data_IF_788877820988
#
_entry.id   IF_788877820988
#
_cell.length_a   1.000
_cell.length_b   1.000
_cell.length_c   1.000
_cell.angle_alpha   90.00
_cell.angle_beta   90.00
_cell.angle_gamma   90.00
#
_symmetry.space_group_name_H-M   'P 1'
#
loop_
_entity.id
_entity.type
_entity.pdbx_description
1 polymer ?
#
# COMPACT_ATOMS: atom_id res chain seq x y z
N UNK A 1 3.97 -3.61 -9.74
CA UNK A 1 2.66 -3.61 -9.00
C UNK A 1 1.85 -2.65 -10.78
N UNK A 2 2.66 -1.86 -11.35
CA UNK A 2 1.77 -1.48 -12.29
C UNK A 2 1.59 -2.31 -13.47
N UNK A 3 2.28 -3.14 -13.84
CA UNK A 3 2.30 -4.55 -14.62
C UNK A 3 0.99 -5.35 -14.63
N UNK A 4 0.73 -5.86 -13.03
CA UNK A 4 0.20 -6.56 -12.82
C UNK A 4 -1.43 -5.61 -12.89
N UNK A 5 -1.23 -4.49 -12.52
CA UNK A 5 -2.66 -3.54 -12.75
C UNK A 5 -2.97 -3.67 -13.86
N UNK A 6 -2.10 -2.77 -15.25
CA UNK A 6 -1.91 -2.85 -16.81
C UNK A 6 -2.68 -4.48 -16.86
N UNK A 7 -2.18 -5.61 -16.97
CA UNK A 7 -2.98 -6.74 -16.78
C UNK A 7 -4.27 -7.08 -16.92
N UNK A 8 -4.34 -6.84 -15.58
CA UNK A 8 -6.22 -6.81 -15.28
C UNK A 8 -6.51 -6.17 -16.07
N UNK A 9 -5.87 -5.07 -16.50
CA UNK A 9 -6.99 -3.82 -17.40
C UNK A 9 -6.84 -4.27 -18.81
N UNK A 10 -6.01 -4.83 -18.98
CA UNK A 10 -6.23 -5.61 -20.80
C UNK A 10 -7.56 -6.80 -20.40
N UNK A 11 -7.59 -7.54 -19.72
CA UNK A 11 -8.95 -8.19 -19.38
C UNK A 11 -10.22 -7.59 -19.45
N UNK A 12 -10.52 -6.52 -18.51
CA UNK A 12 -11.23 -5.51 -18.56
C UNK A 12 -11.77 -4.72 -20.07
N UNK A 13 -10.19 -4.24 -20.72
CA UNK A 13 -10.84 -3.82 -22.04
C UNK A 13 -11.64 -4.38 -22.92
N UNK A 14 -11.55 -6.15 -22.84
CA UNK A 14 -12.08 -6.92 -23.18
C UNK A 14 -13.41 -6.90 -23.39
N UNK A 15 -14.46 -6.73 -24.15
CA UNK A 15 -16.10 -6.12 -23.75
C UNK A 15 -17.08 -7.66 -23.35
N UNK A 16 -16.13 -8.67 -24.50
CA UNK A 16 -17.03 -10.15 -24.00
C UNK A 16 -16.84 -10.42 -22.45
N UNK A 17 -15.32 -10.10 -21.83
CA UNK A 17 -14.74 -10.34 -20.57
C UNK A 17 -15.74 -9.67 -19.54
N UNK A 18 -15.68 -8.22 -19.82
CA UNK A 18 -16.22 -7.53 -18.65
C UNK A 18 -17.94 -7.30 -18.67
N UNK A 19 -18.54 -7.53 -19.62
CA UNK A 19 -20.13 -8.17 -19.07
C UNK A 19 -20.12 -9.07 -17.92
N UNK A 20 -18.94 -9.85 -17.78
CA UNK A 20 -19.31 -10.85 -16.65
C UNK A 20 -18.53 -10.47 -15.24
N UNK A 21 -17.33 -9.41 -15.22
CA UNK A 21 -16.47 -8.21 -14.10
C UNK A 21 -17.07 -7.22 -13.87
N UNK A 22 -18.40 -6.62 -15.15
CA UNK A 22 -18.42 -5.44 -14.61
C UNK A 22 -19.06 -5.30 -13.16
N UNK A 23 -18.92 -4.22 -12.04
CA UNK A 23 -19.48 -3.88 -10.77
C UNK A 23 -18.95 -5.00 -10.11
N UNK A 24 -18.22 -6.03 -10.31
CA UNK A 24 -17.50 -6.67 -9.64
C UNK A 24 -16.14 -6.27 -9.01
N UNK A 25 -15.59 -7.11 -7.66
CA UNK A 25 -14.56 -6.71 -6.52
C UNK A 25 -13.31 -6.77 -7.75
N UNK A 26 -13.13 -7.40 -8.60
CA UNK A 26 -12.14 -7.64 -10.00
C UNK A 26 -11.82 -6.48 -10.38
N UNK A 27 -12.84 -5.15 -10.33
CA UNK A 27 -12.55 -4.00 -11.00
C UNK A 27 -11.65 -3.30 -10.21
N UNK A 28 -12.29 -3.13 -8.68
CA UNK A 28 -11.85 -2.53 -7.73
C UNK A 28 -10.34 -2.96 -7.40
N UNK A 29 -10.16 -4.22 -7.65
CA UNK A 29 -8.72 -4.53 -7.28
C UNK A 29 -7.91 -4.10 -8.15
N UNK A 30 -8.07 -4.14 -10.10
CA UNK A 30 -7.79 -3.28 -10.85
C UNK A 30 -7.51 -2.04 -10.62
N UNK A 31 -8.44 -1.04 -10.79
CA UNK A 31 -7.74 0.71 -10.47
C UNK A 31 -7.29 0.68 -8.88
N UNK A 32 -7.29 -0.27 -7.48
CA UNK A 32 -6.42 -0.36 -6.45
C UNK A 32 -5.04 -0.35 -7.11
N UNK A 33 -4.40 -1.62 -7.67
CA UNK A 33 -3.42 -1.44 -7.74
C UNK A 33 -2.84 -0.47 -8.51
N UNK A 34 -3.39 0.38 -9.59
CA UNK A 34 -2.84 1.20 -10.05
C UNK A 34 -2.54 2.38 -9.80
N UNK A 35 -3.87 2.82 -8.61
CA UNK A 35 -3.46 4.15 -8.08
C UNK A 35 -3.08 4.04 -6.66
N UNK A 36 -3.72 2.95 -5.53
CA UNK A 36 -2.64 2.51 -4.52
C UNK A 36 -1.29 2.64 -4.26
N UNK A 37 -1.14 1.46 -5.07
CA UNK A 37 0.04 0.82 -5.31
C UNK A 37 1.00 1.49 -6.81
N UNK A 38 0.72 2.14 -7.65
CA UNK A 38 1.19 2.95 -8.35
C UNK A 38 1.56 4.42 -8.02
N UNK A 39 0.47 4.73 -7.61
CA UNK A 39 0.63 6.46 -7.74
C UNK A 39 1.29 6.85 -6.42
N UNK A 40 0.24 6.36 -5.12
CA UNK A 40 0.34 6.55 -4.02
C UNK A 40 1.67 6.10 -3.05
N UNK A 41 2.02 4.79 -3.60
CA UNK A 41 3.59 4.63 -3.00
C UNK A 41 4.64 5.07 -3.56
N UNK A 42 4.37 5.22 -5.07
CA UNK A 42 5.71 6.11 -5.67
C UNK A 42 5.88 7.03 -4.64
N UNK A 43 4.60 7.84 -4.63
CA UNK A 43 4.75 9.70 -3.95
C UNK A 43 5.74 9.42 -2.35
N UNK A 44 5.26 8.04 -1.42
CA UNK A 44 5.91 7.92 -0.69
C UNK A 44 7.18 7.40 -0.52
N UNK A 45 7.97 6.60 -1.85
CA UNK A 45 9.19 6.32 -2.14
C UNK A 45 9.70 7.76 -2.41
N UNK A 46 9.34 8.82 -3.14
CA UNK A 46 10.15 9.89 -3.80
C UNK A 46 9.98 10.56 -2.24
N UNK A 47 9.33 10.44 -1.24
CA UNK A 47 9.43 11.56 0.16
C UNK A 47 10.47 10.61 1.10
N UNK A 48 10.38 9.61 0.99
CA UNK A 48 11.34 8.79 1.88
C UNK A 48 12.86 8.87 1.50
N UNK A 49 13.04 8.78 0.01
CA UNK A 49 14.50 9.06 -0.83
C UNK A 49 14.37 11.21 -0.55
N UNK A 50 13.72 11.85 -0.62
CA UNK A 50 14.38 12.81 -0.22
C UNK A 50 14.54 13.48 1.43
N UNK A 51 13.65 12.83 2.42
CA UNK A 51 13.95 12.63 3.63
C UNK A 51 15.24 12.24 3.73
N UNK A 52 16.13 10.73 3.22
CA UNK A 52 17.38 10.62 3.40
C UNK A 52 18.45 11.39 3.14
N UNK A 53 18.48 11.98 1.73
CA UNK A 53 19.09 13.05 1.29
C UNK A 53 19.37 13.95 2.24
N UNK A 54 18.50 14.76 3.11
CA UNK A 54 18.61 15.79 3.66
C UNK A 54 19.05 15.71 5.26
N UNK A 55 18.87 14.01 5.64
CA UNK A 55 19.70 13.39 6.97
C UNK A 55 21.31 13.88 6.52
N UNK A 56 22.05 14.39 7.76
CA UNK A 56 23.41 13.85 7.98
C UNK A 56 23.63 12.83 8.22
N UNK A 57 24.75 12.12 8.01
CA UNK A 57 25.53 10.73 8.69
C UNK A 57 25.47 10.79 10.47
N UNK A 58 24.66 11.18 11.21
CA UNK A 58 24.67 10.88 12.27
C UNK A 58 24.30 9.48 12.61
N UNK A 59 25.29 8.31 12.99
CA UNK A 59 25.43 7.16 12.86
C UNK A 59 23.77 6.56 13.81
N UNK A 60 23.65 6.93 14.93
CA UNK A 60 22.41 6.46 15.61
C UNK A 60 21.20 6.39 15.01
N UNK A 61 21.01 8.05 14.69
CA UNK A 61 19.62 8.40 13.69
C UNK A 61 19.52 7.31 12.83
N UNK A 62 20.48 7.61 12.17
CA UNK A 62 20.34 6.51 10.77
C UNK A 62 20.12 5.16 10.71
N UNK A 63 20.63 4.48 11.92
CA UNK A 63 20.24 3.39 12.10
C UNK A 63 18.86 2.89 12.24
N UNK A 64 18.24 3.87 13.06
CA UNK A 64 17.06 3.38 13.36
C UNK A 64 16.17 3.83 12.54
N UNK A 65 16.46 5.05 11.83
CA UNK A 65 15.69 5.58 10.65
C UNK A 65 15.34 4.33 9.24
N UNK A 66 16.71 3.50 9.31
CA UNK A 66 16.67 2.60 8.01
C UNK A 66 15.60 1.35 8.75
N UNK A 67 15.93 0.80 9.88
CA UNK A 67 15.28 -0.16 10.85
C UNK A 67 13.52 0.18 10.23
N UNK A 68 13.05 1.58 10.61
CA UNK A 68 11.81 1.88 10.18
C UNK A 68 11.08 1.46 9.31
N UNK A 69 12.52 2.13 7.93
CA UNK A 69 12.07 1.98 6.66
C UNK A 69 12.11 0.44 6.15
N UNK A 70 12.53 -0.32 7.02
CA UNK A 70 12.76 -1.58 6.34
C UNK A 70 11.18 -2.15 6.95
N UNK A 71 10.90 -1.81 8.16
CA UNK A 71 9.29 -2.72 8.39
C UNK A 71 8.54 -2.25 8.06
N UNK A 72 8.70 -0.47 7.59
CA UNK A 72 7.63 -0.26 6.72
C UNK A 72 7.37 -0.68 4.76
N UNK A 73 8.21 -1.51 4.84
CA UNK A 73 8.70 -1.55 3.45
C UNK A 73 8.06 -3.70 3.63
N UNK A 74 8.03 -3.81 3.99
CA UNK A 74 7.98 -5.44 4.77
C UNK A 74 6.24 -5.63 4.92
N UNK A 75 5.83 -4.74 5.94
CA UNK A 75 4.56 -4.63 5.99
C UNK A 75 3.79 -3.97 4.95
N UNK A 76 4.01 -3.27 4.18
CA UNK A 76 3.48 -2.43 2.94
C UNK A 76 3.19 -3.25 2.26
N UNK A 77 4.56 -4.15 1.48
CA UNK A 77 4.17 -5.10 0.47
C UNK A 77 3.28 -6.37 0.98
N UNK A 78 3.63 -6.92 1.88
CA UNK A 78 3.12 -8.24 2.81
C UNK A 78 1.35 -7.77 2.62
N UNK A 79 1.63 -6.41 3.15
CA UNK A 79 -0.36 -6.01 3.73
C UNK A 79 -0.88 -6.11 2.10
N UNK A 80 -0.66 -5.35 1.91
CA UNK A 80 -1.07 -5.41 0.40
C UNK A 80 -1.75 -6.52 -0.33
N UNK A 81 -0.36 -7.37 -0.68
CA UNK A 81 -0.86 -8.72 -1.48
C UNK A 81 -1.71 -9.23 -0.97
N UNK A 82 -1.70 -9.62 0.71
CA UNK A 82 -2.81 -10.16 1.38
C UNK A 82 -4.28 -9.40 1.28
N UNK A 83 -4.15 -8.13 1.30
CA UNK A 83 -5.59 -7.48 0.86
C UNK A 83 -6.22 -7.60 -0.52
N UNK A 84 -5.15 -7.53 -1.66
CA UNK A 84 -5.71 -7.70 -3.01
C UNK A 84 -5.82 -9.02 -3.88
N UNK A 85 -4.97 -9.76 -3.25
CA UNK A 85 -4.96 -10.97 -3.79
C UNK A 85 -6.14 -11.48 -3.73
N UNK A 86 -6.51 -11.50 -2.94
CA UNK A 86 -7.91 -12.49 -2.87
C UNK A 86 -9.37 -11.55 -3.02
N UNK A 87 -9.05 -10.31 -3.47
CA UNK A 87 -9.73 -9.65 -3.87
C UNK A 87 -10.10 -9.51 -5.82
N UNK A 88 -8.54 -10.42 -6.21
CA UNK A 88 -9.15 -10.88 -7.63
C UNK A 88 -10.12 -12.21 -7.85
N UNK A 89 -9.68 -13.46 -6.71
CA UNK A 89 -10.60 -14.19 -6.46
C UNK A 89 -12.05 -14.34 -6.15
N UNK A 90 -12.35 -13.41 -5.13
CA UNK A 90 -13.40 -12.79 -5.44
C UNK A 90 -14.33 -12.35 -6.51
N UNK A 91 -13.87 -11.42 -7.04
CA UNK A 91 -14.03 -10.93 -8.30
C UNK A 91 -14.12 -12.13 -9.49
N UNK A 92 -13.36 -12.53 -9.77
CA UNK A 92 -13.47 -13.96 -10.24
C UNK A 92 -15.50 -14.99 -10.24
N UNK A 93 -15.16 -14.60 -9.01
CA UNK A 93 -16.64 -15.71 -8.12
C UNK A 93 -17.86 -14.65 -7.99
N UNK A 94 -17.53 -13.79 -9.45
CA UNK A 94 -18.90 -12.74 -9.55
C UNK A 94 -19.21 -11.72 -8.25
N UNK A 95 -17.89 -11.78 -7.32
CA UNK A 95 -18.94 -10.77 -6.31
C UNK A 95 -19.22 -9.78 -6.22
N UNK A 96 -20.67 -8.81 -6.20
CA UNK A 96 -20.87 -7.34 -6.99
C UNK A 96 -19.77 -6.89 -5.96
N UNK A 97 -20.02 -5.17 -6.24
CA UNK A 97 -19.25 -4.45 -5.11
C UNK A 97 -20.78 -4.02 -5.01
N UNK A 98 -20.35 -2.96 -3.42
CA UNK A 98 -21.77 -2.11 -2.68
C UNK A 98 -22.65 -2.72 -2.44
N UNK A 99 -22.26 -4.18 -1.93
CA UNK A 99 -22.97 -4.86 -1.22
C UNK A 99 -23.17 -4.97 0.09
N UNK A 100 -24.09 -4.68 0.85
CA UNK A 100 -24.47 -4.71 2.80
C UNK A 100 -23.81 -6.18 2.92
N UNK A 101 -24.35 -7.13 2.43
CA UNK A 101 -23.95 -8.69 2.69
C UNK A 101 -23.37 -9.72 1.73
N UNK A 102 -22.80 -10.45 2.06
CA UNK A 102 -22.17 -11.54 1.06
C UNK A 102 -22.34 -12.96 1.68
N UNK A 103 -22.80 -14.08 1.27
CA UNK A 103 -22.13 -15.81 1.67
C UNK A 103 -21.34 -16.01 2.14
N UNK A 104 -21.87 -17.10 2.99
CA UNK A 104 -20.56 -17.44 3.83
C UNK A 104 -19.37 -18.10 3.40
N UNK A 105 -19.69 -18.42 2.56
CA UNK A 105 -18.81 -19.41 0.89
C UNK A 105 -17.46 -18.65 1.15
N UNK A 106 -17.78 -17.33 0.79
CA UNK A 106 -16.65 -16.42 0.18
C UNK A 106 -16.44 -15.67 1.80
N UNK A 107 -16.33 -15.70 2.83
CA UNK A 107 -16.26 -15.06 4.49
C UNK A 107 -14.33 -15.04 4.52
N UNK A 108 -14.16 -16.43 4.39
CA UNK A 108 -12.77 -16.38 4.40
C UNK A 108 -11.70 -15.61 3.15
N UNK A 109 -12.33 -15.17 2.01
CA UNK A 109 -11.19 -14.59 1.26
C UNK A 109 -11.55 -12.84 2.11
N UNK A 110 -12.54 -12.59 2.51
CA UNK A 110 -12.93 -11.48 3.00
C UNK A 110 -11.96 -11.14 4.04
N UNK A 111 -12.01 -11.89 5.12
CA UNK A 111 -11.32 -12.00 6.17
C UNK A 111 -9.85 -11.83 5.92
N UNK A 112 -9.31 -12.65 5.44
CA UNK A 112 -7.74 -12.26 4.77
C UNK A 112 -7.70 -11.48 4.46
N UNK A 113 -8.48 -10.36 3.49
CA UNK A 113 -8.12 -9.08 2.87
C UNK A 113 -8.38 -8.05 3.60
N UNK A 114 -9.42 -8.12 5.08
CA UNK A 114 -9.63 -7.53 6.60
C UNK A 114 -7.76 -7.36 6.83
N UNK A 115 -7.45 -8.75 6.94
CA UNK A 115 -5.87 -8.95 7.81
C UNK A 115 -5.19 -8.15 7.14
N UNK A 116 -4.81 -8.27 5.97
CA UNK A 116 -4.23 -7.57 5.09
C UNK A 116 -4.20 -6.16 5.05
N UNK A 117 -4.89 -5.11 5.36
CA UNK A 117 -5.43 -4.16 5.11
C UNK A 117 -4.48 -3.88 6.93
N UNK A 118 -5.03 -4.51 7.82
CA UNK A 118 -4.09 -4.23 9.38
C UNK A 118 -2.97 -4.50 8.64
N UNK A 119 -2.52 -5.22 8.20
CA UNK A 119 -0.80 -4.86 8.04
C UNK A 119 -0.47 -3.73 7.47
N UNK A 120 -0.98 -3.04 6.27
CA UNK A 120 -1.01 -2.29 5.52
C UNK A 120 -1.08 -0.81 6.44
N UNK A 121 -1.83 -0.94 7.52
CA UNK A 121 -1.90 0.48 8.51
C UNK A 121 -0.83 0.30 8.92
N UNK A 122 -0.29 -0.46 9.85
CA UNK A 122 1.27 -0.92 10.44
C UNK A 122 2.10 -0.49 9.84
N UNK A 123 2.52 -0.77 8.38
CA UNK A 123 3.65 -0.04 7.99
C UNK A 123 3.27 1.25 7.60
N UNK A 124 2.20 1.71 7.41
CA UNK A 124 2.06 3.23 7.73
C UNK A 124 2.20 3.71 8.78
N UNK A 125 1.98 3.12 9.72
CA UNK A 125 2.27 3.49 11.22
C UNK A 125 3.88 3.78 11.65
N UNK A 126 5.06 2.68 11.05
CA UNK A 126 6.19 2.90 10.78
C UNK A 126 6.29 4.22 10.15
N UNK A 127 5.72 4.19 8.88
CA UNK A 127 6.61 5.73 7.75
C UNK A 127 5.77 6.64 8.61
N UNK A 128 4.92 6.94 9.31
CA UNK A 128 4.56 7.94 10.36
C UNK A 128 5.42 8.47 11.64
N UNK A 129 6.15 7.03 12.09
CA UNK A 129 6.88 7.46 12.98
C UNK A 129 8.80 8.30 12.07
N UNK A 130 8.94 7.21 11.19
CA UNK A 130 9.84 7.63 10.06
C UNK A 130 9.89 9.37 10.30
N UNK A 131 9.10 9.73 9.62
CA UNK A 131 8.94 11.28 9.11
C UNK A 131 8.95 12.10 10.79
N UNK A 132 8.29 11.78 11.94
CA UNK A 132 8.37 12.38 13.09
C UNK A 132 9.94 12.19 13.22
N UNK A 133 10.39 11.52 13.40
CA UNK A 133 11.93 11.52 13.45
C UNK A 133 12.41 12.76 13.05
N UNK A 134 12.78 11.92 11.39
CA UNK A 134 13.34 12.79 10.68
C UNK A 134 12.93 14.24 10.85
N UNK A 135 11.84 15.13 10.86
CA UNK A 135 11.26 16.33 11.44
C UNK A 135 12.16 16.89 12.82
N UNK A 136 12.10 16.43 13.54
CA UNK A 136 12.45 16.21 15.28
C UNK A 136 14.22 16.30 14.68
N UNK A 137 15.17 15.78 14.35
CA UNK A 137 16.41 15.59 13.85
C UNK A 137 16.39 17.02 12.75
N UNK A 138 15.98 17.39 12.18
CA UNK A 138 15.97 18.46 11.10
C UNK A 138 15.57 20.13 12.08
N UNK A 139 14.74 19.84 13.18
CA UNK A 139 14.61 20.78 14.05
C UNK A 139 15.89 21.12 14.67
N UNK A 140 16.52 20.42 15.87
CA UNK A 140 17.67 20.14 16.46
C UNK A 140 19.18 20.68 15.36
N UNK A 141 19.12 20.32 14.84
CA UNK A 141 20.49 20.65 13.36
C UNK A 141 20.06 22.25 13.21
N UNK A 142 18.88 22.92 13.05
CA UNK A 142 18.10 24.19 12.86
C UNK A 142 18.96 24.86 13.97
N UNK A 143 18.80 24.64 15.35
CA UNK A 143 18.97 25.17 16.73
C UNK A 143 20.35 25.62 16.67
N UNK A 144 21.24 23.89 16.15
CA UNK A 144 22.84 24.55 16.38
C UNK A 144 23.55 25.02 15.49
N UNK A 145 22.65 25.35 14.35
CA UNK A 145 23.44 26.95 13.24
C UNK A 145 23.26 27.91 13.66
N UNK A 146 22.20 28.41 14.68
CA UNK A 146 21.72 29.53 15.28
C UNK A 146 21.79 29.39 16.51
N UNK A 147 23.13 29.98 17.45
CA UNK A 147 23.00 30.14 18.70
C UNK A 147 23.06 31.44 19.13
#
# INVERSE_FOLDING_TARGET
MFTNGGLTGILLANTSIDISLHDTYYVITHFHYILSLGAIITLFIYLLFYSTLLLDYNTFLHIINSTLLYYNFYFTILGINITFTPLHFLGFNSMPRRIPDYPDLIMNWNFLSSCGSSLTLLGFIFLFFHFFIFARARAEKKEMKHP
#
